data_IF_743997901995
#
_entry.id   IF_743997901995
#
_cell.length_a   1.000
_cell.length_b   1.000
_cell.length_c   1.000
_cell.angle_alpha   90.00
_cell.angle_beta   90.00
_cell.angle_gamma   90.00
#
_symmetry.space_group_name_H-M   'P 1'
#
loop_
_entity.id
_entity.type
_entity.pdbx_description
1 polymer ?
#
# COMPACT_ATOMS: atom_id res chain seq x y z
N UNK A 1 11.66 13.88 -3.96
CA UNK A 1 10.36 12.93 -4.21
C UNK A 1 10.93 11.75 -3.94
N UNK A 2 10.49 10.31 -3.73
CA UNK A 2 10.85 9.31 -4.13
C UNK A 2 9.62 8.33 -4.55
N UNK A 3 9.97 7.61 -5.96
CA UNK A 3 8.38 6.97 -6.24
C UNK A 3 8.84 5.69 -6.90
N UNK A 4 8.21 4.45 -6.39
CA UNK A 4 8.13 3.22 -6.17
C UNK A 4 6.99 3.08 -8.00
N UNK A 5 7.21 2.05 -8.48
CA UNK A 5 6.06 1.44 -9.40
C UNK A 5 6.32 0.25 -9.42
N UNK A 6 5.40 -1.01 -9.41
CA UNK A 6 5.54 -2.31 -9.93
C UNK A 6 4.05 -2.11 -10.28
N UNK A 7 4.13 -3.74 -10.66
CA UNK A 7 2.99 -3.90 -11.37
C UNK A 7 2.96 -5.42 -11.62
N UNK A 8 1.57 -6.05 -11.71
CA UNK A 8 1.13 -7.58 -11.28
C UNK A 8 -0.11 -7.82 -12.14
N UNK A 9 0.09 -9.15 -12.76
CA UNK A 9 -1.06 -9.55 -13.42
C UNK A 9 -1.58 -10.89 -12.20
N UNK A 10 -2.66 -11.22 -12.20
CA UNK A 10 -3.45 -11.46 -11.44
C UNK A 10 -4.48 -12.25 -12.20
N UNK A 11 -4.59 -13.61 -11.79
CA UNK A 11 -5.67 -14.09 -12.63
C UNK A 11 -7.15 -14.62 -11.44
N UNK A 12 -7.74 -13.73 -11.45
CA UNK A 12 -8.84 -13.32 -10.85
C UNK A 12 -9.72 -12.13 -11.31
N UNK A 13 -10.50 -12.70 -10.69
CA UNK A 13 -12.29 -11.28 -11.74
C UNK A 13 -11.63 -10.46 -10.66
N UNK A 14 -11.15 -8.93 -11.17
CA UNK A 14 -11.19 -7.79 -10.96
C UNK A 14 -12.07 -7.12 -9.70
N UNK A 15 -13.20 -7.81 -9.64
CA UNK A 15 -13.91 -7.13 -8.57
C UNK A 15 -13.13 -7.59 -6.66
N UNK A 16 -12.94 -8.97 -7.15
CA UNK A 16 -12.16 -10.04 -6.15
C UNK A 16 -10.93 -8.90 -5.50
N UNK A 17 -10.27 -9.06 -6.58
CA UNK A 17 -8.50 -8.52 -6.64
C UNK A 17 -8.99 -6.90 -5.81
N UNK A 18 -9.79 -6.33 -6.42
CA UNK A 18 -10.17 -4.39 -5.84
C UNK A 18 -10.82 -4.85 -4.39
N UNK A 19 -11.48 -5.83 -3.91
CA UNK A 19 -12.23 -6.03 -3.15
C UNK A 19 -10.98 -6.02 -2.02
N UNK A 20 -10.10 -7.06 -2.44
CA UNK A 20 -9.16 -7.78 -1.42
C UNK A 20 -7.81 -6.74 -1.45
N UNK A 21 -7.86 -5.72 -2.20
CA UNK A 21 -6.72 -4.63 -1.35
C UNK A 21 -7.23 -3.18 -1.02
N UNK A 22 -8.21 -3.08 -1.33
CA UNK A 22 -9.26 -2.25 -0.53
C UNK A 22 -9.89 -2.48 0.95
N UNK A 23 -9.78 -3.64 1.12
CA UNK A 23 -10.09 -3.91 2.82
C UNK A 23 -8.81 -3.74 3.60
N UNK A 24 -9.14 -2.73 4.93
CA UNK A 24 -8.49 -2.42 5.44
C UNK A 24 -7.66 -3.57 6.31
N UNK A 25 -8.28 -4.88 6.96
CA UNK A 25 -7.74 -6.12 7.47
C UNK A 25 -6.31 -6.39 6.44
N UNK A 26 -6.57 -6.36 5.10
CA UNK A 26 -6.17 -7.04 4.13
C UNK A 26 -5.05 -6.21 3.78
N UNK A 27 -4.61 -4.81 4.26
CA UNK A 27 -3.17 -4.09 4.17
C UNK A 27 -2.29 -4.53 4.25
N UNK A 28 -2.33 -5.36 5.79
CA UNK A 28 -1.32 -5.48 6.11
C UNK A 28 -0.31 -7.27 5.36
N UNK A 29 -1.16 -7.51 4.60
CA UNK A 29 -0.94 -8.75 4.07
C UNK A 29 -0.55 -8.24 2.31
N UNK A 30 -0.76 -7.39 1.47
CA UNK A 30 -0.38 -6.75 0.66
C UNK A 30 0.88 -5.73 1.07
N UNK A 31 1.86 -5.76 2.17
CA UNK A 31 2.85 -5.09 2.53
C UNK A 31 3.47 -5.90 3.22
N UNK A 32 5.17 -5.63 3.01
CA UNK A 32 6.02 -6.16 3.25
C UNK A 32 5.68 -6.25 5.68
N UNK A 33 5.71 -7.60 5.47
CA UNK A 33 5.56 -7.11 6.96
C UNK A 33 6.31 -6.76 7.84
N UNK A 34 7.92 -6.67 7.39
CA UNK A 34 8.54 -6.05 8.16
C UNK A 34 8.45 -4.52 8.46
N UNK A 35 7.11 -4.01 7.53
CA UNK A 35 6.92 -2.56 7.57
C UNK A 35 5.82 -2.48 7.82
N UNK A 36 4.37 -3.19 7.39
CA UNK A 36 3.06 -3.04 7.88
C UNK A 36 2.75 -4.59 8.70
N UNK A 37 2.54 -4.49 10.07
CA UNK A 37 2.52 -5.01 10.86
C UNK A 37 0.85 -5.33 11.43
N UNK A 38 0.14 -4.12 11.41
CA UNK A 38 -1.12 -4.15 11.93
C UNK A 38 -1.65 -2.75 10.51
N UNK A 39 -3.17 -3.43 10.44
CA UNK A 39 -3.96 -2.18 9.71
C UNK A 39 -5.52 -2.24 10.68
N UNK A 40 -6.10 -1.77 10.67
CA UNK A 40 -7.63 -1.59 10.90
C UNK A 40 -8.05 -0.05 10.47
N UNK A 41 -9.66 -0.78 9.85
CA UNK A 41 -10.88 0.60 9.61
C UNK A 41 -10.78 1.58 11.36
N UNK A 42 -10.60 2.75 11.12
CA UNK A 42 -11.38 3.69 11.91
C UNK A 42 -12.32 4.42 11.48
N UNK A 43 -13.23 4.13 10.39
CA UNK A 43 -14.30 4.64 9.99
C UNK A 43 -15.56 3.14 9.81
N UNK A 44 -16.43 3.77 10.08
CA UNK A 44 -18.03 3.07 9.92
C UNK A 44 -18.11 2.99 8.39
N UNK A 45 -17.66 3.77 7.97
CA UNK A 45 -17.85 3.18 5.94
C UNK A 45 -16.07 2.64 5.57
N UNK A 46 -16.14 1.67 5.41
CA UNK A 46 -14.66 1.04 4.93
C UNK A 46 -15.23 1.55 3.63
N UNK A 47 -14.09 1.95 2.78
CA UNK A 47 -13.44 1.60 1.61
C UNK A 47 -14.00 2.90 0.48
N UNK A 48 -14.70 3.87 1.10
CA UNK A 48 -15.10 5.12 1.05
C UNK A 48 -14.09 6.45 0.79
N UNK A 49 -14.19 7.21 0.02
CA UNK A 49 -13.58 8.52 0.16
C UNK A 49 -13.94 9.35 1.82
N UNK A 50 -12.98 9.49 1.92
CA UNK A 50 -13.10 10.17 3.15
C UNK A 50 -12.21 8.96 4.53
N UNK A 51 -12.56 7.87 4.11
CA UNK A 51 -12.71 6.50 5.20
C UNK A 51 -11.21 6.62 5.72
N UNK A 52 -10.94 6.48 6.86
CA UNK A 52 -9.41 6.31 7.27
C UNK A 52 -8.88 4.85 7.96
N UNK A 53 -8.13 4.98 8.02
CA UNK A 53 -7.64 3.16 8.65
C UNK A 53 -6.22 3.70 9.43
N UNK A 54 -6.05 2.43 10.09
CA UNK A 54 -4.89 2.90 11.29
C UNK A 54 -3.87 1.43 10.82
N UNK A 55 -2.68 1.86 10.45
CA UNK A 55 -1.56 1.24 9.84
C UNK A 55 -0.69 1.39 11.38
N UNK A 56 -0.16 0.22 11.52
CA UNK A 56 1.15 0.36 12.53
C UNK A 56 2.41 -0.47 12.00
N UNK A 57 3.38 0.21 11.81
CA UNK A 57 4.94 -0.98 11.65
C UNK A 57 5.72 -0.14 11.60
N UNK A 58 6.72 -0.91 11.07
CA UNK A 58 8.38 -0.48 11.45
C UNK A 58 8.82 1.03 10.46
N UNK A 59 9.57 1.63 11.33
CA UNK A 59 10.05 3.27 10.22
C UNK A 59 11.39 3.57 11.49
N UNK A 60 12.38 3.33 10.46
CA UNK A 60 13.31 3.62 11.40
C UNK A 60 13.72 2.94 12.59
N UNK A 61 13.45 1.53 12.76
CA UNK A 61 13.77 0.74 13.95
C UNK A 61 13.01 1.08 14.84
N UNK A 62 11.85 1.85 14.75
CA UNK A 62 10.99 2.09 15.73
C UNK A 62 9.18 1.87 15.57
N UNK A 63 9.12 1.30 16.07
CA UNK A 63 7.60 1.41 15.92
C UNK A 63 6.39 2.62 15.71
N UNK A 64 5.95 2.78 14.65
CA UNK A 64 5.22 4.00 14.40
C UNK A 64 3.53 3.68 14.09
N UNK A 65 2.90 4.71 14.13
CA UNK A 65 1.55 4.62 13.53
C UNK A 65 1.61 5.73 12.73
N UNK A 66 0.79 5.17 11.60
CA UNK A 66 0.35 6.17 10.11
C UNK A 66 -1.19 5.95 10.38
N UNK A 67 -1.82 7.17 10.13
CA UNK A 67 -3.48 7.25 9.84
C UNK A 67 -3.30 7.71 8.27
N UNK A 68 -3.97 6.44 7.30
CA UNK A 68 -3.99 6.80 6.28
C UNK A 68 -5.70 7.09 5.86
N UNK A 69 -6.19 8.08 4.80
CA UNK A 69 -7.00 8.22 4.16
C UNK A 69 -7.22 7.69 2.79
N UNK A 70 -8.70 7.51 2.42
CA UNK A 70 -8.61 7.21 1.30
C UNK A 70 -9.28 8.40 0.34
N UNK A 71 -8.62 9.00 -0.81
CA UNK A 71 -8.76 10.45 -1.39
C UNK A 71 -9.42 10.20 -2.17
N UNK A 72 -9.22 9.22 -3.01
CA UNK A 72 -10.07 9.01 -4.23
C UNK A 72 -10.62 7.84 -4.46
N UNK A 73 -11.73 7.28 -4.83
CA UNK A 73 -11.76 5.84 -5.47
C UNK A 73 -12.68 6.09 -6.53
N UNK A 74 -12.46 4.91 -7.23
CA UNK A 74 -13.69 4.42 -8.51
C UNK A 74 -13.62 2.91 -8.66
N UNK A 75 -14.79 2.37 -8.45
CA UNK A 75 -14.97 0.75 -7.76
C UNK A 75 -14.52 0.42 -9.31
N UNK A 76 -13.49 -0.88 -8.53
CA UNK A 76 -13.09 -1.84 -9.75
C UNK A 76 -11.90 -1.27 -10.53
N UNK A 77 -11.93 0.22 -10.28
CA UNK A 77 -10.72 0.98 -11.45
C UNK A 77 -9.55 2.03 -10.51
N UNK A 78 -9.88 1.96 -9.41
CA UNK A 78 -8.77 3.01 -8.89
C UNK A 78 -9.22 3.37 -7.67
N UNK A 79 -7.88 3.22 -6.67
CA UNK A 79 -7.87 3.33 -5.09
C UNK A 79 -6.86 4.59 -4.86
N UNK A 80 -6.54 5.60 -4.31
CA UNK A 80 -6.00 6.53 -4.16
C UNK A 80 -6.00 6.84 -2.49
N UNK A 81 -4.60 6.21 -1.14
CA UNK A 81 -4.60 6.80 -0.11
C UNK A 81 -3.54 7.66 0.07
N UNK A 82 -3.66 7.69 0.98
CA UNK A 82 -2.70 9.56 1.41
C UNK A 82 -2.12 9.27 3.05
N UNK A 83 -0.99 9.26 3.48
CA UNK A 83 -1.00 10.11 4.62
C UNK A 83 -1.46 11.35 5.44
N UNK A 84 -2.27 10.54 6.13
CA UNK A 84 -3.33 12.20 7.34
C UNK A 84 -2.02 12.31 8.23
N UNK A 85 -1.69 10.97 9.19
CA UNK A 85 -0.41 11.34 10.02
C UNK A 85 0.23 10.59 10.10
N UNK A 86 1.47 10.89 10.33
CA UNK A 86 2.23 9.61 10.75
C UNK A 86 4.09 10.12 10.70
N UNK A 87 4.84 9.55 10.66
CA UNK A 87 6.09 9.87 11.22
C UNK A 87 6.86 10.15 9.58
N UNK A 88 5.98 9.97 8.41
CA UNK A 88 6.57 10.33 7.02
C UNK A 88 6.53 11.68 6.53
N UNK A 89 7.47 12.58 6.16
CA UNK A 89 6.87 13.77 5.46
C UNK A 89 5.95 13.81 4.52
N UNK A 90 5.80 13.02 3.32
CA UNK A 90 4.78 12.63 2.42
C UNK A 90 4.46 11.08 1.77
N UNK A 91 3.28 10.61 1.83
CA UNK A 91 3.16 9.55 1.14
C UNK A 91 1.80 9.44 0.77
N UNK A 92 1.52 9.26 -0.29
CA UNK A 92 0.31 8.83 -1.43
C UNK A 92 0.63 7.67 -1.89
N UNK A 93 -0.43 6.73 -2.05
CA UNK A 93 -0.47 5.39 -2.91
C UNK A 93 -1.68 5.20 -4.02
N UNK A 94 -0.82 5.33 -5.33
CA UNK A 94 -2.38 5.45 -6.29
C UNK A 94 -2.46 3.25 -7.01
N UNK A 95 -3.24 2.99 -7.06
CA UNK A 95 -3.62 1.42 -7.35
C UNK A 95 -4.49 1.57 -8.47
N UNK A 96 -4.15 1.41 -10.04
CA UNK A 96 -5.50 0.96 -10.63
C UNK A 96 -5.69 -0.32 -11.20
N UNK A 97 -6.26 -0.81 -11.52
CA UNK A 97 -7.17 -1.79 -11.29
C UNK A 97 -7.81 -1.55 -12.81
N UNK A 98 -7.54 -2.63 -13.92
CA UNK A 98 -8.00 -3.46 -15.49
C UNK A 98 -7.86 -4.71 -15.47
N UNK A 99 -9.24 -4.78 -15.67
CA UNK A 99 -9.36 -6.26 -15.61
C UNK A 99 -11.07 -6.90 -15.61
N UNK A 100 -11.34 -7.74 -15.99
CA UNK A 100 -12.20 -8.33 -16.26
C UNK A 100 -13.11 -9.61 -15.61
N UNK A 101 -13.71 -10.74 -15.94
CA UNK A 101 -14.46 -11.53 -14.77
C UNK A 101 -13.27 -12.83 -14.72
N UNK A 102 -12.33 -12.49 -15.88
CA UNK A 102 -10.78 -13.90 -15.17
C UNK A 102 -9.80 -12.94 -14.64
N UNK A 103 -9.19 -11.78 -15.27
CA UNK A 103 -8.09 -11.37 -15.05
C UNK A 103 -8.03 -10.13 -14.94
N UNK A 104 -6.94 -9.56 -13.74
CA UNK A 104 -6.69 -8.46 -13.37
C UNK A 104 -5.45 -8.01 -13.70
N UNK A 105 -5.11 -6.91 -14.28
CA UNK A 105 -3.67 -6.14 -14.28
C UNK A 105 -3.94 -5.15 -13.08
N UNK A 106 -2.94 -5.01 -12.34
CA UNK A 106 -2.82 -3.89 -11.27
C UNK A 106 -1.59 -3.30 -11.71
N UNK A 107 -1.36 -1.99 -11.21
CA UNK A 107 -0.31 -1.03 -11.35
C UNK A 107 -0.45 0.04 -10.01
N UNK A 108 0.71 -0.32 -9.13
CA UNK A 108 1.05 0.29 -8.33
C UNK A 108 2.04 1.29 -8.06
N UNK A 109 1.30 2.75 -7.81
CA UNK A 109 2.59 3.70 -7.64
C UNK A 109 2.46 4.28 -6.00
N UNK A 110 3.79 4.37 -5.84
CA UNK A 110 4.08 4.84 -4.20
C UNK A 110 4.77 6.33 -4.26
N UNK A 111 4.48 7.20 -4.26
CA UNK A 111 5.21 8.59 -3.90
C UNK A 111 5.21 8.66 -2.44
N UNK A 112 6.19 9.12 -2.00
CA UNK A 112 6.50 9.50 -0.86
C UNK A 112 7.95 10.54 -0.42
N UNK A 113 8.02 10.89 0.47
CA UNK A 113 8.96 11.88 0.56
C UNK A 113 9.87 11.56 2.38
N UNK A 114 10.88 11.31 2.68
CA UNK A 114 10.82 10.53 4.20
C UNK A 114 11.69 12.05 5.02
N UNK A 115 11.38 12.58 6.06
CA UNK A 115 11.90 13.90 6.72
C UNK A 115 13.49 13.91 6.66
N UNK A 116 13.70 15.40 6.15
CA UNK A 116 14.98 15.26 5.98
C UNK A 116 15.55 15.79 6.93
N UNK A 117 15.49 15.63 8.07
CA UNK A 117 15.74 16.14 9.83
C UNK A 117 16.79 15.32 10.35
N UNK A 118 18.33 15.82 10.83
CA UNK A 118 19.03 14.85 11.69
C UNK A 118 19.51 13.39 10.96
N UNK A 119 19.25 12.15 11.74
CA UNK A 119 19.98 11.22 11.69
C UNK A 119 19.36 10.18 10.51
N UNK A 120 18.30 10.63 9.91
CA UNK A 120 17.18 10.05 8.87
C UNK A 120 18.16 10.06 7.97
N UNK A 121 18.38 11.28 7.19
CA UNK A 121 18.98 11.14 5.94
C UNK A 121 20.73 10.44 6.22
N UNK A 122 20.69 10.18 7.01
CA UNK A 122 21.72 8.96 7.24
C UNK A 122 21.42 7.13 7.24
N UNK A 123 20.48 7.32 7.26
CA UNK A 123 20.10 5.68 7.81
C UNK A 123 19.24 5.31 6.48
N UNK A 124 18.64 6.32 5.43
CA UNK A 124 17.83 5.82 3.92
C UNK A 124 18.42 6.58 3.16
N UNK A 125 19.85 6.13 3.04
CA UNK A 125 20.53 7.00 2.20
C UNK A 125 20.62 6.00 0.84
N UNK A 126 19.69 7.16 -0.13
CA UNK A 126 19.42 6.64 -1.59
C UNK A 126 18.79 5.22 -1.39
N UNK A 127 19.66 4.91 -3.09
CA UNK A 127 18.84 3.31 -3.78
C UNK A 127 18.68 2.26 -2.99
N UNK A 128 19.01 1.90 -2.17
CA UNK A 128 18.75 0.67 -1.35
C UNK A 128 17.75 0.49 -0.55
N UNK A 129 17.34 1.45 0.40
CA UNK A 129 16.15 1.64 0.94
C UNK A 129 14.60 1.27 -0.27
N UNK A 130 14.87 2.33 -1.35
CA UNK A 130 13.71 2.29 -2.02
C UNK A 130 13.61 1.04 -2.64
N UNK A 131 14.85 -0.32 -3.18
CA UNK A 131 14.61 -1.12 -4.14
C UNK A 131 14.61 -2.16 -2.82
N UNK A 132 15.27 -2.28 -1.18
CA UNK A 132 14.74 -2.95 -0.54
C UNK A 132 13.12 -3.12 -0.43
N UNK A 133 12.24 -1.39 0.04
CA UNK A 133 11.03 -1.38 -0.32
C UNK A 133 10.58 -1.89 -1.38
N UNK A 134 10.69 -1.96 -3.00
CA UNK A 134 10.08 -2.43 -3.86
C UNK A 134 10.34 -3.83 -4.07
N UNK A 135 11.26 -4.11 -3.54
CA UNK A 135 11.36 -5.93 -3.69
C UNK A 135 10.44 -6.40 -2.69
N UNK A 136 10.41 -5.66 -1.86
CA UNK A 136 9.12 -6.21 -0.48
C UNK A 136 8.02 -6.55 -1.11
N UNK A 137 7.88 -4.68 -1.63
CA UNK A 137 5.99 -4.82 -2.29
C UNK A 137 6.01 -5.77 -3.39
N UNK A 138 7.10 -6.33 -4.23
CA UNK A 138 6.61 -7.54 -5.53
C UNK A 138 6.38 -8.90 -4.69
N UNK A 139 7.45 -8.76 -3.57
CA UNK A 139 7.25 -10.44 -3.24
C UNK A 139 5.66 -10.26 -2.44
N UNK A 140 5.50 -9.00 -1.72
CA UNK A 140 3.79 -9.19 -1.28
C UNK A 140 2.96 -9.26 -2.68
N UNK A 141 2.76 -9.05 -3.30
CA UNK A 141 2.12 -8.79 -4.68
C UNK A 141 2.04 -10.41 -4.92
N UNK A 142 3.13 -10.82 -4.89
CA UNK A 142 3.28 -12.14 -5.53
C UNK A 142 2.03 -13.18 -4.46
N UNK A 143 2.45 -12.62 -3.32
CA UNK A 143 1.66 -13.67 -2.12
C UNK A 143 0.29 -13.58 -2.48
N UNK A 144 0.28 -12.58 -2.66
CA UNK A 144 -1.31 -11.90 -2.88
C UNK A 144 -2.08 -12.46 -4.13
N UNK A 145 -1.00 -12.54 -4.98
CA UNK A 145 -1.46 -12.97 -6.15
C UNK A 145 -1.65 -14.65 -6.34
N UNK A 146 -0.87 -15.05 -5.15
CA UNK A 146 -1.33 -17.17 -4.98
C UNK A 146 -2.36 -17.10 -4.81
N UNK A 147 -2.72 -16.20 -3.75
CA UNK A 147 -3.82 -16.23 -2.93
C UNK A 147 -5.29 -16.45 -3.58
N UNK A 148 -5.65 -15.54 -4.52
CA UNK A 148 -6.16 -14.66 -5.13
C UNK A 148 -7.03 -15.85 -6.20
N UNK A 149 -5.48 -16.50 -6.59
CA UNK A 149 -5.80 -17.59 -7.90
C UNK A 149 -5.51 -18.91 -7.20
N UNK A 150 -5.38 -19.23 -6.00
CA UNK A 150 -5.62 -21.00 -5.44
C UNK A 150 -7.24 -20.99 -5.05
N UNK A 151 -8.09 -19.79 -5.54
CA UNK A 151 -9.29 -20.01 -5.52
C UNK A 151 -10.39 -20.00 -6.41
#
# INVERSE_FOLDING_TARGET
>A
MNTINYEIDITAPVEKVFEYYTDADNIKKAWPQDIVKESQSLSTTKNEEGSEMKVKGEYMGREEEMIIEVTEKDQNKLVVTAQKEGPIEYWKSTQQFNGDERNTHVEHEISYELPTTGKVANFLSGDQAENKLKDGLQQAAQDVKQKLESH
#
